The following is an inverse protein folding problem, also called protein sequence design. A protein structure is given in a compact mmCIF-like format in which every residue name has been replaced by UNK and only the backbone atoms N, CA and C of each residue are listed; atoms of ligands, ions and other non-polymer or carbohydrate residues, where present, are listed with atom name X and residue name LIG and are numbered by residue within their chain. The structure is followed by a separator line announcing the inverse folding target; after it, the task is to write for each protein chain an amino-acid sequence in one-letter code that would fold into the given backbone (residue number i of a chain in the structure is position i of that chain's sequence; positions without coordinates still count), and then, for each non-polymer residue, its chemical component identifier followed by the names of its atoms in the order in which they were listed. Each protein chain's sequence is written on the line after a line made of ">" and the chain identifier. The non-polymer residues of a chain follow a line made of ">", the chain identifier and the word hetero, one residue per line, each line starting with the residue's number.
data_IF_626549199043
#
_entry.id   IF_626549199043
#
_cell.length_a   1.000
_cell.length_b   1.000
_cell.length_c   1.000
_cell.angle_alpha   90.00
_cell.angle_beta   90.00
_cell.angle_gamma   90.00
#
_symmetry.space_group_name_H-M   'P 1'
#
loop_
_entity.id
_entity.type
_entity.pdbx_description
1 polymer ?
#
# COMPACT_ATOMS: atom_id res chain seq x y z
N UNK A 1 71.17 -15.74 38.99
CA UNK A 1 70.27 -16.37 38.35
C UNK A 1 68.94 -17.45 38.28
N UNK A 2 67.47 -16.87 37.97
CA UNK A 2 66.42 -17.38 38.01
C UNK A 2 66.00 -18.61 37.04
N UNK A 3 64.90 -19.58 37.89
CA UNK A 3 64.94 -20.82 36.74
C UNK A 3 63.10 -21.13 37.45
N UNK A 4 62.18 -20.90 36.88
CA UNK A 4 60.79 -21.07 37.35
C UNK A 4 60.23 -22.14 38.26
N UNK A 5 59.31 -22.83 38.62
CA UNK A 5 58.40 -23.84 38.69
C UNK A 5 57.56 -24.04 37.41
N UNK A 6 57.80 -25.23 37.24
CA UNK A 6 57.02 -25.93 35.66
C UNK A 6 54.54 -25.59 36.58
N UNK A 7 54.04 -24.96 36.18
CA UNK A 7 53.10 -24.69 36.47
C UNK A 7 52.37 -25.94 35.84
N UNK A 8 51.31 -26.48 36.29
CA UNK A 8 50.49 -28.00 35.40
C UNK A 8 49.27 -27.13 34.83
N UNK A 9 49.37 -27.43 33.46
CA UNK A 9 47.71 -27.49 32.71
C UNK A 9 46.76 -26.86 33.18
N UNK A 10 46.18 -25.64 32.80
CA UNK A 10 44.86 -25.20 32.71
C UNK A 10 44.00 -26.13 31.63
N UNK A 11 42.74 -26.67 32.17
CA UNK A 11 41.67 -27.13 31.71
C UNK A 11 41.29 -26.40 30.46
N UNK A 12 41.64 -26.24 29.26
CA UNK A 12 40.59 -25.87 28.03
C UNK A 12 39.62 -26.29 28.19
N UNK A 13 38.45 -24.79 28.99
CA UNK A 13 37.15 -25.12 28.59
C UNK A 13 36.97 -25.19 27.30
N UNK A 14 36.19 -26.03 26.53
CA UNK A 14 35.69 -25.74 25.19
C UNK A 14 34.30 -25.16 25.29
N UNK A 15 34.64 -23.48 25.17
CA UNK A 15 33.54 -22.77 25.18
C UNK A 15 32.62 -23.20 23.72
N UNK A 16 31.47 -24.14 23.77
CA UNK A 16 30.74 -23.76 23.01
C UNK A 16 30.48 -22.70 22.02
N UNK A 17 30.64 -22.56 20.78
CA UNK A 17 30.20 -21.34 20.21
C UNK A 17 28.74 -21.65 19.37
N UNK A 18 27.74 -20.63 20.36
CA UNK A 18 26.10 -20.73 19.85
C UNK A 18 26.36 -19.80 18.55
N UNK A 19 26.24 -20.66 17.76
CA UNK A 19 25.74 -20.02 15.82
C UNK A 19 24.65 -18.76 16.41
N UNK A 20 24.67 -18.19 15.84
CA UNK A 20 23.56 -16.99 15.99
C UNK A 20 22.24 -17.29 15.11
N UNK A 21 21.29 -17.72 16.09
CA UNK A 21 20.42 -17.91 15.91
C UNK A 21 19.71 -17.93 14.39
N UNK A 22 19.59 -18.83 14.00
CA UNK A 22 19.02 -18.94 12.15
C UNK A 22 17.30 -18.71 12.23
N UNK A 23 17.50 -17.46 12.00
CA UNK A 23 16.36 -16.94 11.55
C UNK A 23 15.60 -17.47 10.77
N UNK A 24 14.38 -17.23 11.09
CA UNK A 24 13.44 -18.49 10.09
C UNK A 24 13.10 -18.10 8.24
N UNK A 25 13.15 -18.44 7.88
CA UNK A 25 13.17 -18.41 6.54
C UNK A 25 12.64 -16.84 5.67
N UNK A 26 11.22 -17.56 6.21
CA UNK A 26 10.21 -16.96 5.82
C UNK A 26 10.02 -15.08 6.98
N UNK A 27 10.52 -15.30 7.83
CA UNK A 27 10.97 -13.79 8.81
C UNK A 27 12.30 -13.22 7.98
N UNK A 28 13.62 -13.84 7.24
CA UNK A 28 14.21 -12.88 6.08
C UNK A 28 13.58 -12.97 4.84
N UNK A 29 13.06 -12.94 4.40
CA UNK A 29 11.52 -13.13 2.92
C UNK A 29 11.04 -12.09 3.41
N UNK A 30 10.64 -11.48 4.80
CA UNK A 30 9.95 -10.61 4.74
C UNK A 30 10.92 -9.58 5.34
N UNK A 31 11.44 -9.50 5.88
CA UNK A 31 12.41 -8.06 5.83
C UNK A 31 13.12 -7.73 4.44
N UNK A 32 13.76 -8.53 3.66
CA UNK A 32 14.24 -8.47 2.75
C UNK A 32 13.41 -7.22 1.41
N UNK A 33 11.89 -8.34 1.46
CA UNK A 33 10.80 -7.21 0.79
C UNK A 33 10.69 -5.74 1.86
N UNK A 34 10.45 -5.85 2.65
CA UNK A 34 10.50 -4.40 4.03
C UNK A 34 11.82 -3.56 2.94
N UNK A 35 12.56 -3.84 2.76
CA UNK A 35 13.89 -3.00 2.68
C UNK A 35 13.79 -2.58 0.92
N UNK A 36 13.13 -3.25 -0.18
CA UNK A 36 12.99 -3.42 -0.95
C UNK A 36 11.98 -2.26 -1.00
N UNK A 37 11.04 -2.43 -0.23
CA UNK A 37 10.07 -1.30 0.18
C UNK A 37 10.06 -0.13 0.05
N UNK A 38 11.17 -0.04 0.97
CA UNK A 38 11.71 1.45 1.60
C UNK A 38 12.83 2.29 0.77
N UNK A 39 13.27 1.62 -0.05
CA UNK A 39 14.25 2.11 -1.52
C UNK A 39 13.00 2.74 -2.72
N UNK A 40 11.84 2.44 -2.35
CA UNK A 40 10.80 3.63 -3.24
C UNK A 40 10.56 4.88 -2.88
N UNK A 41 10.64 5.14 -1.88
CA UNK A 41 10.43 6.18 -0.94
C UNK A 41 11.12 7.13 -1.38
N UNK A 42 12.13 7.02 -2.19
CA UNK A 42 13.39 8.50 -2.29
C UNK A 42 13.18 8.76 -3.69
N UNK A 43 12.11 8.44 -4.44
CA UNK A 43 11.76 8.27 -6.00
C UNK A 43 10.52 9.38 -5.62
N UNK A 44 10.96 10.13 -6.87
CA UNK A 44 9.41 10.82 -7.62
C UNK A 44 8.36 9.99 -7.89
N UNK A 45 7.14 10.32 -7.25
CA UNK A 45 5.91 9.37 -7.30
C UNK A 45 5.32 9.28 -8.92
N UNK A 46 6.04 8.29 -9.52
CA UNK A 46 5.29 7.74 -11.02
C UNK A 46 4.51 6.87 -10.94
N UNK A 47 3.30 6.88 -12.00
CA UNK A 47 2.42 5.44 -12.25
C UNK A 47 3.25 4.00 -12.04
N UNK A 48 4.28 4.13 -12.66
CA UNK A 48 5.08 3.14 -12.64
C UNK A 48 5.90 2.39 -11.39
N UNK A 49 6.60 3.77 -10.60
CA UNK A 49 6.89 3.33 -9.36
C UNK A 49 5.91 2.67 -7.82
N UNK A 50 4.34 3.74 -8.60
CA UNK A 50 3.32 3.00 -7.71
C UNK A 50 2.55 1.78 -7.76
N UNK A 51 3.02 1.14 -8.85
CA UNK A 51 2.71 -0.43 -9.32
C UNK A 51 3.89 -0.98 -8.90
N UNK A 52 5.12 -0.35 -9.36
CA UNK A 52 5.65 -1.53 -8.18
C UNK A 52 6.23 -2.04 -6.75
N UNK A 53 4.92 -0.54 -5.72
CA UNK A 53 5.06 -0.69 -4.37
C UNK A 53 4.04 -1.27 -4.49
N UNK A 54 2.75 -1.51 -5.13
CA UNK A 54 1.61 -2.00 -4.84
C UNK A 54 1.95 -3.47 -4.95
N UNK A 55 3.02 -3.81 -6.32
CA UNK A 55 3.17 -5.62 -6.18
C UNK A 55 4.32 -6.07 -5.41
N UNK A 56 5.19 -4.84 -4.88
CA UNK A 56 5.95 -5.48 -3.72
C UNK A 56 4.57 -5.77 -1.88
N UNK A 57 3.90 -5.01 -1.91
CA UNK A 57 2.85 -5.22 -0.71
C UNK A 57 2.42 -6.50 -1.33
N UNK A 58 1.77 -7.03 -2.34
CA UNK A 58 1.39 -8.35 -2.44
C UNK A 58 2.39 -9.16 -2.30
N UNK A 59 3.66 -9.51 -2.46
CA UNK A 59 4.43 -10.31 -2.21
C UNK A 59 4.62 -10.27 -0.87
N UNK A 60 4.98 -9.29 -0.04
CA UNK A 60 4.93 -9.28 1.32
C UNK A 60 3.30 -9.19 1.94
N UNK A 61 2.63 -9.54 1.96
CA UNK A 61 1.22 -10.21 2.29
C UNK A 61 1.68 -11.74 1.93
N UNK A 62 1.66 -12.17 1.33
CA UNK A 62 2.01 -13.62 0.46
C UNK A 62 2.95 -14.24 2.06
N UNK A 63 3.86 -13.22 1.99
CA UNK A 63 4.75 -13.50 2.84
C UNK A 63 4.57 -14.08 4.35
N UNK A 64 3.40 -12.75 4.67
CA UNK A 64 3.21 -12.82 6.02
C UNK A 64 1.43 -13.98 6.41
N UNK A 65 0.96 -14.34 5.23
CA UNK A 65 0.28 -15.73 4.89
C UNK A 65 0.60 -16.85 5.51
N UNK A 66 1.46 -16.98 4.81
CA UNK A 66 2.21 -17.96 4.87
C UNK A 66 3.02 -18.31 6.48
N UNK A 67 3.47 -17.01 7.26
CA UNK A 67 3.70 -16.90 8.48
C UNK A 67 2.34 -17.25 9.28
N UNK A 68 1.56 -16.34 9.04
CA UNK A 68 0.04 -16.78 10.15
C UNK A 68 -0.02 -18.43 10.13
N UNK A 69 0.12 -19.43 9.03
CA UNK A 69 -0.15 -20.72 8.98
C UNK A 69 0.95 -21.05 10.17
N UNK A 70 1.65 -20.79 10.54
CA UNK A 70 2.89 -21.76 10.90
C UNK A 70 2.51 -21.98 12.61
N UNK A 71 2.38 -23.21 13.57
CA UNK A 71 2.37 -23.73 14.35
C UNK A 71 2.59 -22.55 15.44
N UNK A 72 3.55 -21.80 15.80
CA UNK A 72 4.25 -20.86 16.58
C UNK A 72 3.22 -19.52 16.71
N UNK A 73 2.45 -19.28 15.41
CA UNK A 73 1.61 -18.18 15.78
C UNK A 73 -0.04 -18.90 16.29
N UNK A 74 -0.33 -19.71 15.99
CA UNK A 74 -1.52 -20.24 16.62
C UNK A 74 -1.26 -20.78 18.10
N UNK A 75 -0.03 -20.46 18.82
CA UNK A 75 0.14 -21.15 20.15
C UNK A 75 0.37 -19.55 20.95
N UNK A 76 0.63 -18.66 19.93
CA UNK A 76 0.19 -16.85 20.42
C UNK A 76 -0.97 -16.64 21.12
N UNK A 77 -2.03 -16.98 20.40
CA UNK A 77 -3.66 -16.78 20.37
C UNK A 77 -4.11 -17.57 21.63
N UNK A 78 -3.07 -18.29 22.08
CA UNK A 78 -3.93 -19.04 23.84
C UNK A 78 -3.62 -18.17 24.55
N UNK A 79 -2.38 -17.54 24.21
CA UNK A 79 -1.83 -16.77 25.65
C UNK A 79 -2.00 -15.41 25.57
N UNK A 80 -3.79 -15.17 24.99
CA UNK A 80 -4.39 -13.79 25.86
C UNK A 80 -4.32 -12.90 24.80
N UNK A 81 -3.38 -12.77 23.86
CA UNK A 81 -3.36 -11.48 23.02
C UNK A 81 -5.22 -11.35 21.87
N UNK A 82 -5.94 -11.83 22.44
CA UNK A 82 -7.39 -11.59 21.71
C UNK A 82 -7.75 -9.87 21.66
N UNK A 83 -6.71 -9.00 22.57
CA UNK A 83 -6.50 -7.26 22.28
C UNK A 83 -6.04 -6.76 21.18
N UNK A 84 -4.64 -7.45 20.58
CA UNK A 84 -4.11 -7.16 19.54
C UNK A 84 -4.70 -7.86 18.74
N UNK A 85 -5.16 -9.06 18.47
CA UNK A 85 -5.63 -9.53 16.93
C UNK A 85 -7.31 -8.88 16.75
N UNK A 86 -7.72 -8.48 17.50
CA UNK A 86 -9.03 -7.40 17.28
C UNK A 86 -8.62 -5.75 16.70
N UNK A 87 -7.22 -5.39 17.30
CA UNK A 87 -6.53 -4.18 16.87
C UNK A 87 -5.94 -4.54 15.10
N UNK A 88 -5.44 -5.47 14.98
CA UNK A 88 -5.33 -5.79 13.89
C UNK A 88 -6.05 -6.50 12.79
N UNK A 89 -7.85 -6.84 13.23
CA UNK A 89 -8.71 -7.04 12.74
C UNK A 89 -9.49 -5.70 12.17
N UNK A 90 -9.61 -4.64 12.76
CA UNK A 90 -9.79 -3.50 13.15
C UNK A 90 -9.10 -2.73 12.01
N UNK A 91 -7.56 -2.77 11.79
CA UNK A 91 -6.46 -2.56 11.00
C UNK A 91 -7.03 -2.57 9.40
N UNK A 92 -7.01 -4.13 9.64
CA UNK A 92 -7.30 -4.77 7.89
C UNK A 92 -9.24 -4.46 7.48
N UNK A 93 -9.85 -3.89 8.31
CA UNK A 93 -10.99 -3.46 7.92
C UNK A 93 -11.22 -2.53 7.18
N UNK A 94 -10.35 -1.53 7.96
CA UNK A 94 -10.19 0.10 8.14
C UNK A 94 -9.23 -0.07 6.09
N UNK A 95 -8.46 -0.99 6.21
CA UNK A 95 -7.57 -1.13 4.71
C UNK A 95 -8.50 -1.43 3.59
N UNK A 96 -9.46 -2.54 3.66
CA UNK A 96 -10.06 -2.51 2.84
C UNK A 96 -11.48 -1.54 2.47
N UNK A 97 -12.23 -0.97 3.34
CA UNK A 97 -12.84 0.28 3.27
C UNK A 97 -11.97 1.49 2.36
N UNK A 98 -10.72 1.85 2.75
CA UNK A 98 -9.82 2.45 1.97
C UNK A 98 -9.69 2.05 0.69
N UNK A 99 -9.23 0.73 0.27
CA UNK A 99 -9.71 -0.08 -1.21
C UNK A 99 -10.76 0.07 -1.73
N UNK A 100 -11.80 -0.08 -1.10
CA UNK A 100 -13.29 -0.08 -1.88
C UNK A 100 -13.37 1.66 -2.87
N UNK A 101 -13.08 2.15 -1.18
CA UNK A 101 -13.10 3.68 -1.84
C UNK A 101 -12.17 4.27 -2.95
N UNK A 102 -11.01 3.75 -2.77
CA UNK A 102 -10.01 3.95 -3.95
C UNK A 102 -10.26 3.36 -5.17
N UNK A 103 -10.72 2.26 -5.19
CA UNK A 103 -11.58 1.70 -6.75
C UNK A 103 -13.12 2.69 -7.13
N UNK A 104 -13.86 2.57 -6.18
CA UNK A 104 -14.46 3.62 -6.71
C UNK A 104 -14.47 4.96 -7.03
N UNK A 105 -13.34 5.46 -6.57
CA UNK A 105 -12.87 6.47 -7.29
C UNK A 105 -12.23 6.46 -8.19
N UNK A 106 -11.40 5.79 -8.70
CA UNK A 106 -10.67 5.28 -10.43
C UNK A 106 -11.79 4.99 -11.11
N UNK A 107 -12.91 3.89 -11.04
CA UNK A 107 -13.73 3.69 -11.71
C UNK A 107 -14.66 4.92 -12.16
N UNK A 108 -15.07 5.91 -11.42
CA UNK A 108 -15.86 7.07 -11.53
C UNK A 108 -14.81 8.21 -12.13
N UNK A 109 -13.22 8.13 -12.16
CA UNK A 109 -12.49 8.91 -12.87
C UNK A 109 -12.15 8.04 -14.67
N UNK A 110 -12.50 7.28 -14.59
CA UNK A 110 -12.29 6.43 -16.14
C UNK A 110 -13.45 6.36 -16.94
N UNK A 111 -14.41 6.22 -15.85
CA UNK A 111 -15.97 6.50 -17.08
C UNK A 111 -16.12 8.03 -17.26
N UNK A 112 -15.76 9.21 -16.53
CA UNK A 112 -15.24 10.30 -16.90
C UNK A 112 -14.57 11.23 -17.79
N UNK A 113 -13.20 9.90 -17.75
CA UNK A 113 -12.52 9.90 -18.67
C UNK A 113 -12.73 9.72 -20.10
N UNK A 114 -13.73 8.28 -20.41
CA UNK A 114 -14.16 7.66 -21.72
C UNK A 114 -15.41 8.74 -21.95
N UNK A 115 -16.08 9.37 -21.35
CA UNK A 115 -17.10 10.40 -21.93
C UNK A 115 -16.77 11.63 -22.81
N UNK A 116 -15.71 12.27 -21.79
CA UNK A 116 -14.77 13.19 -22.06
C UNK A 116 -14.14 12.92 -23.34
N UNK A 117 -13.28 11.71 -23.63
CA UNK A 117 -12.72 11.11 -24.89
C UNK A 117 -13.81 10.98 -25.68
N UNK A 118 -14.85 10.33 -25.37
CA UNK A 118 -16.21 10.14 -26.49
C UNK A 118 -15.93 11.35 -26.78
N UNK A 119 -17.18 12.82 -26.31
CA UNK A 119 -17.23 13.89 -26.82
C UNK A 119 -16.02 14.38 -27.83
N UNK A 120 -14.85 14.36 -27.31
CA UNK A 120 -13.36 15.41 -28.39
C UNK A 120 -13.49 14.61 -29.57
N UNK A 121 -13.97 12.77 -29.29
CA UNK A 121 -13.85 11.86 -30.78
C UNK A 121 -14.48 12.65 -31.38
N UNK A 122 -15.72 12.59 -31.58
CA UNK A 122 -17.03 13.10 -32.07
C UNK A 122 -16.84 14.53 -33.16
N UNK A 123 -15.71 15.22 -32.79
CA UNK A 123 -15.75 16.27 -33.50
C UNK A 123 -17.34 17.20 -33.77
N UNK A 124 -17.34 17.39 -32.35
CA UNK A 124 -18.76 18.35 -32.44
C UNK A 124 -18.32 20.15 -32.47
N UNK A 125 -18.48 20.52 -33.88
CA UNK A 125 -18.25 22.47 -33.63
C UNK A 125 -18.50 23.01 -32.39
N UNK A 126 -19.43 22.27 -31.56
CA UNK A 126 -19.62 23.17 -30.31
C UNK A 126 -19.03 23.06 -29.63
N UNK A 127 -18.19 24.01 -29.00
CA UNK A 127 -17.60 24.49 -28.08
C UNK A 127 -17.80 24.32 -26.82
N UNK A 128 -19.45 24.74 -26.37
CA UNK A 128 -20.17 24.82 -25.39
C UNK A 128 -20.73 22.99 -24.64
N UNK A 129 -20.49 22.45 -25.79
CA UNK A 129 -20.47 20.93 -25.08
C UNK A 129 -19.87 20.62 -24.34
N UNK A 130 -18.30 20.58 -25.48
CA UNK A 130 -16.83 20.22 -25.31
C UNK A 130 -16.71 20.89 -23.51
N UNK A 131 -17.23 21.95 -23.45
CA UNK A 131 -16.71 22.98 -22.14
C UNK A 131 -18.00 22.19 -21.12
N UNK A 132 -19.12 21.85 -21.25
CA UNK A 132 -19.85 21.03 -20.12
C UNK A 132 -19.51 20.05 -19.94
N UNK A 133 -18.90 19.45 -20.45
CA UNK A 133 -17.89 17.73 -20.18
C UNK A 133 -16.49 18.11 -19.50
N UNK A 134 -16.51 19.10 -20.25
CA UNK A 134 -14.73 19.27 -19.49
C UNK A 134 -15.41 19.68 -17.99
N UNK A 135 -15.89 20.87 -17.14
CA UNK A 135 -16.72 21.25 -16.27
C UNK A 135 -17.16 19.90 -15.65
N UNK A 136 -17.95 19.01 -15.88
CA UNK A 136 -18.79 17.41 -15.73
C UNK A 136 -17.39 17.08 -15.04
N UNK A 137 -16.36 16.81 -15.82
CA UNK A 137 -15.35 15.72 -15.52
C UNK A 137 -13.95 16.33 -14.09
N UNK A 138 -13.89 17.64 -13.83
CA UNK A 138 -13.51 18.76 -13.15
C UNK A 138 -14.19 19.27 -11.76
N UNK A 139 -15.74 18.75 -12.08
CA UNK A 139 -16.34 18.38 -10.63
C UNK A 139 -16.51 17.12 -10.02
N UNK A 140 -16.20 16.16 -10.76
CA UNK A 140 -16.40 14.40 -10.80
C UNK A 140 -14.96 14.42 -9.73
N UNK A 141 -14.00 15.26 -10.54
CA UNK A 141 -12.55 15.08 -9.94
C UNK A 141 -12.54 15.55 -8.59
N UNK A 142 -13.03 16.53 -8.68
CA UNK A 142 -12.76 17.39 -7.05
C UNK A 142 -13.95 16.66 -6.29
N UNK A 143 -14.84 16.13 -6.49
CA UNK A 143 -15.49 15.02 -5.73
C UNK A 143 -14.57 13.97 -5.11
N UNK A 144 -13.85 13.19 -6.08
CA UNK A 144 -13.34 11.94 -5.80
C UNK A 144 -12.29 12.27 -5.48
N UNK A 145 -11.46 13.55 -5.50
CA UNK A 145 -9.97 13.79 -4.51
C UNK A 145 -10.79 13.92 -3.07
N UNK A 146 -11.79 14.81 -3.02
CA UNK A 146 -12.32 15.39 -1.31
C UNK A 146 -12.69 13.78 -0.83
N UNK A 147 -13.31 12.65 -0.82
CA UNK A 147 -13.48 11.32 -1.11
C UNK A 147 -11.83 10.51 -0.62
N UNK A 148 -11.50 10.59 -1.25
CA UNK A 148 -9.94 9.96 -0.98
C UNK A 148 -8.97 11.14 0.06
N UNK A 149 -8.59 12.30 -0.30
CA UNK A 149 -8.61 12.88 1.20
C UNK A 149 -9.11 12.62 2.37
N UNK A 150 -10.74 12.37 2.47
CA UNK A 150 -11.05 12.00 3.76
C UNK A 150 -10.75 10.46 4.11
N UNK A 151 -10.69 9.45 3.30
CA UNK A 151 -10.02 7.95 3.69
C UNK A 151 -8.88 8.52 4.10
N UNK A 152 -7.75 9.23 3.44
CA UNK A 152 -6.00 9.16 4.10
C UNK A 152 -6.45 9.95 5.25
N UNK A 153 -7.34 10.79 5.41
CA UNK A 153 -7.50 11.12 7.14
C UNK A 153 -7.88 10.40 8.42
N UNK A 154 -8.51 9.28 7.46
CA UNK A 154 -8.98 7.81 8.62
C UNK A 154 -8.03 7.06 8.94
N UNK A 155 -7.21 7.14 7.85
CA UNK A 155 -5.88 6.11 8.14
C UNK A 155 -4.94 6.55 8.82
N UNK A 156 -4.49 7.72 8.87
CA UNK A 156 -3.17 8.59 9.69
C UNK A 156 -3.90 8.51 10.89
N UNK A 157 -5.16 8.61 11.42
CA UNK A 157 -5.42 8.77 12.70
C UNK A 157 -5.16 7.25 13.29
N UNK A 158 -5.36 6.00 12.74
CA UNK A 158 -5.03 4.87 13.58
C UNK A 158 -3.36 4.36 12.99
N UNK A 159 -2.69 4.89 12.63
CA UNK A 159 -1.53 5.01 12.64
C UNK A 159 -0.84 5.23 14.12
N UNK A 160 -1.44 5.96 14.32
CA UNK A 160 -1.07 7.07 15.74
C UNK A 160 -1.35 6.31 17.33
N UNK A 161 -2.22 5.00 16.83
CA UNK A 161 -2.27 4.25 18.29
C UNK A 161 -1.03 2.78 18.57
N UNK A 162 -0.53 3.30 18.99
CA UNK A 162 1.06 2.54 19.65
C UNK A 162 0.53 1.69 20.78
N UNK A 163 0.26 0.77 20.89
CA UNK A 163 0.55 -0.56 21.74
C UNK A 163 1.85 -1.09 22.16
N UNK A 164 2.54 -0.88 23.04
CA UNK A 164 3.98 -1.87 23.46
C UNK A 164 3.15 -2.94 23.78
N UNK A 165 3.91 -3.74 22.83
CA UNK A 165 3.69 -5.17 23.05
C UNK A 165 4.96 -6.05 22.09
N UNK A 166 5.63 -6.77 23.35
CA UNK A 166 7.18 -7.24 22.85
C UNK A 166 7.64 -8.14 21.78
N UNK A 167 6.40 -8.50 21.03
CA UNK A 167 6.44 -9.55 20.85
C UNK A 167 7.03 -9.77 18.77
N UNK A 168 7.87 -10.87 18.51
CA UNK A 168 8.67 -9.93 17.09
C UNK A 168 7.65 -10.57 16.06
N UNK A 169 6.48 -11.11 16.21
CA UNK A 169 5.92 -11.11 15.31
C UNK A 169 4.36 -10.32 15.03
N UNK A 170 4.45 -9.47 16.60
CA UNK A 170 3.73 -8.58 16.56
C UNK A 170 3.99 -7.18 15.84
N UNK A 171 5.25 -7.36 16.09
CA UNK A 171 6.06 -6.07 15.37
C UNK A 171 5.89 -6.24 13.89
N UNK A 172 6.39 -7.29 13.60
CA UNK A 172 6.65 -7.55 11.50
C UNK A 172 4.86 -7.27 11.60
N UNK A 173 4.08 -7.46 11.85
CA UNK A 173 2.78 -7.31 11.62
C UNK A 173 2.18 -6.13 11.58
N UNK A 174 2.59 -4.96 12.58
CA UNK A 174 2.65 -3.93 12.25
C UNK A 174 3.13 -3.00 11.53
N UNK A 175 4.33 -3.68 11.26
CA UNK A 175 5.35 -2.96 10.43
C UNK A 175 4.58 -3.51 8.41
N UNK A 176 4.01 -4.54 8.38
CA UNK A 176 3.06 -5.11 7.13
C UNK A 176 2.16 -4.00 7.22
N UNK A 177 1.63 -3.67 8.29
CA UNK A 177 0.42 -2.40 8.43
C UNK A 177 0.43 -1.29 7.73
N UNK A 178 1.79 -1.07 8.28
CA UNK A 178 2.35 0.32 8.38
C UNK A 178 2.76 0.51 6.81
N UNK A 179 3.49 -0.07 6.57
CA UNK A 179 4.03 -0.34 5.33
C UNK A 179 2.81 -0.17 4.21
N UNK A 180 1.87 -0.75 4.22
CA UNK A 180 0.70 -1.01 3.62
C UNK A 180 -0.57 0.49 3.71
N UNK A 181 -0.39 1.09 4.95
CA UNK A 181 -0.81 2.35 4.82
C UNK A 181 -0.21 3.18 3.79
N UNK A 182 1.30 3.29 4.13
CA UNK A 182 1.99 4.32 3.47
C UNK A 182 2.15 4.24 1.74
N UNK A 183 2.01 2.81 1.15
CA UNK A 183 1.55 2.61 -0.02
C UNK A 183 0.26 3.03 -0.42
N UNK A 184 -0.84 2.77 0.23
CA UNK A 184 -2.26 3.40 0.12
C UNK A 184 -1.71 5.33 -0.05
N UNK A 185 -0.94 5.59 1.40
CA UNK A 185 -1.07 7.28 1.09
C UNK A 185 -0.28 7.57 -0.46
N UNK A 186 1.21 6.99 -1.18
CA UNK A 186 1.54 7.31 -1.92
C UNK A 186 0.23 6.78 -3.07
N UNK A 187 -0.37 6.28 -3.10
CA UNK A 187 -1.08 6.06 -4.47
C UNK A 187 -2.35 6.71 -4.50
N UNK A 188 -2.98 6.97 -3.48
CA UNK A 188 -4.14 8.18 -3.24
C UNK A 188 -3.24 9.40 -3.36
N UNK A 189 -2.29 9.85 -2.85
CA UNK A 189 -1.73 11.08 -3.05
C UNK A 189 -1.18 11.36 -4.79
N UNK A 190 -1.14 10.12 -5.43
CA UNK A 190 -0.94 10.11 -6.68
C UNK A 190 -2.15 10.54 -7.91
N UNK A 191 -3.60 9.74 -7.29
CA UNK A 191 -4.56 10.14 -7.66
C UNK A 191 -5.09 11.30 -7.44
N UNK A 192 -5.11 11.54 -6.35
CA UNK A 192 -5.20 13.34 -6.07
C UNK A 192 -4.78 13.96 -6.40
N UNK A 193 -3.19 13.76 -6.88
CA UNK A 193 -3.07 15.12 -7.88
C UNK A 193 -3.73 15.60 -9.11
N UNK A 194 -3.55 16.74 -9.16
CA UNK A 194 -4.01 17.65 -10.28
C UNK A 194 -3.02 17.23 -11.55
N UNK A 195 -3.60 16.00 -12.11
CA UNK A 195 -2.57 16.41 -13.76
C UNK A 195 -3.01 17.14 -14.59
N UNK A 196 -3.55 18.32 -14.22
CA UNK A 196 -3.84 19.59 -15.32
C UNK A 196 -3.54 20.54 -14.60
N UNK A 197 -2.47 20.94 -14.72
CA UNK A 197 -1.62 21.97 -14.45
C UNK A 197 -2.09 23.55 -14.22
N UNK A 198 -2.29 24.16 -13.24
CA UNK A 198 -2.36 25.46 -12.49
C UNK A 198 -3.73 25.95 -12.94
N UNK A 199 -3.73 27.14 -12.22
CA UNK A 199 -4.76 28.08 -12.43
C UNK A 199 -5.20 28.97 -13.77
N UNK A 200 -6.01 28.18 -14.09
CA UNK A 200 -5.91 28.53 -15.30
C UNK A 200 -7.63 28.51 -15.60
N UNK A 201 -8.62 29.51 -16.02
CA UNK A 201 -9.83 29.39 -16.27
C UNK A 201 -10.67 28.75 -17.10
N UNK A 202 -11.51 28.15 -16.59
CA UNK A 202 -12.28 27.23 -17.68
C UNK A 202 -11.91 27.19 -19.35
N UNK A 203 -12.46 28.32 -19.53
CA UNK A 203 -11.65 28.72 -20.92
C UNK A 203 -10.84 28.46 -21.38
N UNK A 204 -9.47 28.29 -20.54
CA UNK A 204 -7.90 28.39 -21.45
C UNK A 204 -8.03 26.88 -21.21
N UNK A 205 -8.67 26.10 -20.42
CA UNK A 205 -8.64 24.64 -20.27
C UNK A 205 -9.71 24.04 -21.94
N UNK A 206 -10.49 24.84 -22.13
CA UNK A 206 -11.21 24.19 -22.88
C UNK A 206 -10.40 24.57 -24.73
N UNK A 207 -9.55 25.65 -24.41
CA UNK A 207 -8.94 25.65 -25.55
C UNK A 207 -7.75 24.78 -26.31
N UNK A 208 -6.95 24.65 -24.96
CA UNK A 208 -5.85 23.79 -24.71
C UNK A 208 -6.19 22.25 -24.64
N UNK A 209 -7.66 21.74 -24.63
CA UNK A 209 -8.18 20.06 -24.75
C UNK A 209 -8.47 20.01 -26.29
N UNK A 210 -8.61 20.84 -27.38
CA UNK A 210 -8.53 20.55 -28.71
C UNK A 210 -7.42 20.20 -29.34
N UNK A 211 -6.74 20.16 -28.84
CA UNK A 211 -5.23 19.40 -29.65
C UNK A 211 -5.07 17.99 -29.11
N UNK A 212 -4.46 17.36 -30.18
CA UNK A 212 -4.45 16.15 -30.83
C UNK A 212 -3.55 15.33 -29.70
N UNK A 213 -2.64 16.29 -28.70
CA UNK A 213 -1.88 15.53 -28.11
C UNK A 213 -2.40 15.46 -26.45
N UNK A 214 -3.56 15.68 -26.70
CA UNK A 214 -4.50 15.36 -25.08
C UNK A 214 -5.29 14.22 -25.25
N UNK A 215 -5.94 13.55 -26.61
CA UNK A 215 -6.37 12.37 -26.25
C UNK A 215 -5.79 11.50 -26.13
N UNK A 216 -4.13 11.27 -26.99
CA UNK A 216 -3.38 10.51 -25.71
C UNK A 216 -2.88 10.72 -24.52
N UNK A 217 -2.98 11.72 -23.83
CA UNK A 217 -3.19 12.15 -22.48
C UNK A 217 -3.90 11.84 -21.94
N UNK A 218 -5.57 11.23 -22.17
CA UNK A 218 -6.72 10.83 -21.48
C UNK A 218 -6.74 9.29 -21.83
N UNK A 219 -5.94 8.82 -23.12
CA UNK A 219 -5.80 6.85 -23.14
C UNK A 219 -4.87 6.70 -21.85
N UNK A 220 -3.47 7.67 -21.78
CA UNK A 220 -2.44 6.80 -20.59
C UNK A 220 -2.74 7.09 -19.55
N UNK A 221 -4.39 8.06 -19.24
CA UNK A 221 -4.61 8.10 -17.80
C UNK A 221 -5.45 6.95 -17.38
N UNK A 222 -5.99 6.93 -18.49
CA UNK A 222 -7.39 5.49 -18.50
C UNK A 222 -5.98 3.58 -18.31
N UNK A 223 -5.27 4.11 -19.26
CA UNK A 223 -4.47 2.59 -19.14
C UNK A 223 -3.75 2.50 -17.11
N UNK A 224 -3.74 3.57 -17.11
CA UNK A 224 -2.55 4.13 -15.53
C UNK A 224 -3.89 3.60 -14.60
N UNK A 225 -5.28 4.01 -14.50
CA UNK A 225 -6.12 3.94 -14.10
C UNK A 225 -6.55 2.41 -13.92
N UNK A 226 -6.39 1.87 -14.92
CA UNK A 226 -6.57 0.06 -15.30
C UNK A 226 -5.55 -0.75 -14.41
N UNK A 227 -4.26 -0.70 -14.91
CA UNK A 227 -3.59 -0.68 -13.66
C UNK A 227 -3.59 -0.70 -12.40
N UNK A 228 -4.00 0.81 -11.79
CA UNK A 228 -3.96 0.88 -10.45
C UNK A 228 -5.48 -0.07 -9.73
N UNK A 229 -6.53 -0.14 -10.77
CA UNK A 229 -7.85 -0.92 -10.61
C UNK A 229 -7.74 -2.62 -10.29
N UNK A 230 -6.15 -2.95 -11.35
CA UNK A 230 -6.07 -4.07 -11.10
C UNK A 230 -5.38 -4.56 -9.77
N UNK A 231 -4.25 -3.97 -9.29
CA UNK A 231 -3.10 -4.07 -8.05
C UNK A 231 -4.01 -3.64 -7.29
N UNK A 232 -5.15 -2.72 -6.52
CA UNK A 232 -6.10 -2.78 -5.28
C UNK A 232 -7.07 -3.69 -5.70
N UNK A 233 -7.34 -4.54 -6.57
CA UNK A 233 -8.15 -5.27 -6.43
C UNK A 233 -7.61 -6.75 -5.80
N UNK A 234 -6.29 -6.99 -6.30
CA UNK A 234 -5.57 -7.85 -6.06
C UNK A 234 -5.00 -7.80 -4.54
N UNK A 235 -4.69 -6.29 -4.05
CA UNK A 235 -4.78 -5.93 -2.49
C UNK A 235 -5.38 -6.11 -1.89
N UNK A 236 -6.73 -6.05 -2.64
CA UNK A 236 -7.98 -6.37 -1.15
C UNK A 236 -7.92 -7.81 -1.20
N UNK A 237 -7.69 -8.72 -2.19
CA UNK A 237 -7.95 -10.21 -1.91
C UNK A 237 -7.23 -10.66 -0.58
N UNK A 238 -5.94 -9.82 -0.72
CA UNK A 238 -4.79 -10.51 0.05
C UNK A 238 -5.15 -10.07 1.25
N UNK A 239 -5.07 -8.55 1.60
CA UNK A 239 -6.19 -8.42 2.89
C UNK A 239 -7.23 -8.98 3.65
N UNK A 240 -8.04 -9.33 2.78
CA UNK A 240 -9.21 -10.34 2.93
C UNK A 240 -8.71 -11.56 3.62
N UNK A 241 -7.95 -12.23 2.92
CA UNK A 241 -7.64 -13.77 3.19
C UNK A 241 -5.93 -13.64 4.26
N UNK A 242 -5.65 -12.78 4.27
CA UNK A 242 -4.43 -12.26 6.11
C UNK A 242 -5.53 -11.91 7.08
N UNK A 243 -6.57 -11.08 6.51
CA UNK A 243 -8.26 -10.99 7.70
C UNK A 243 -8.43 -12.55 7.98
N UNK A 244 -9.16 -13.36 6.97
CA UNK A 244 -9.38 -14.80 7.25
C UNK A 244 -8.67 -15.45 8.17
N UNK A 245 -7.22 -15.22 7.83
CA UNK A 245 -6.56 -16.45 9.00
C UNK A 245 -6.08 -15.32 10.64
N UNK A 246 -6.22 -14.34 10.51
CA UNK A 246 -6.54 -13.70 11.81
C UNK A 246 -7.80 -14.30 12.78
N UNK A 247 -8.88 -14.12 11.93
CA UNK A 247 -9.80 -14.85 12.31
C UNK A 247 -9.75 -15.88 12.21
N UNK A 248 -9.39 -16.84 12.13
CA UNK A 248 -9.13 -18.60 12.35
C UNK A 248 -8.11 -19.07 13.47
N UNK A 249 -7.02 -17.91 13.19
CA UNK A 249 -6.26 -17.84 14.81
C UNK A 249 -6.97 -17.47 15.95
N UNK A 250 -7.66 -16.51 15.34
CA UNK A 250 -8.57 -15.88 16.96
C UNK A 250 -9.61 -17.31 17.68
N UNK A 251 -10.29 -17.99 16.90
CA UNK A 251 -11.24 -18.67 16.80
C UNK A 251 -10.69 -20.05 17.39
N UNK A 252 -9.72 -20.78 17.64
CA UNK A 252 -9.08 -21.73 17.54
C UNK A 252 -8.57 -21.74 18.86
#
# INVERSE_FOLDING_TARGET
>A
MAASPVNCKSHQHTHSNSLPTRTHPLISEFNDQLRKLGDFEETSPSSTSICQKLNGLQDLHDCVDKLLLLPFTQALAQEQHKKWFNEMLDGSLMLLDVCGTAVDALLKTKECTRDLQSTLRRRKDSNTEITREVEKYLASRKIQKKALQKALKGMQIMINYKNTEDFPIISMLKELEAVTLTGFESLLTFIAKPNLQSKSSSWSLVSKLVHHKRVTWLGKLESNIQEFEEELECLSRHLVKTRVSLLNILNH
#
